data_IF_826237331742
#
_entry.id   IF_826237331742
#
_cell.length_a   1.000
_cell.length_b   1.000
_cell.length_c   1.000
_cell.angle_alpha   90.00
_cell.angle_beta   90.00
_cell.angle_gamma   90.00
#
_symmetry.space_group_name_H-M   'P 1'
#
loop_
_entity.id
_entity.type
_entity.pdbx_description
1 polymer ?
#
# COMPACT_ATOMS: atom_id res chain seq x y z
N UNK A 1 14.91 -21.12 1.24
CA UNK A 1 14.83 -19.67 1.85
C UNK A 1 14.05 -19.50 2.73
N UNK A 2 14.69 -19.72 4.58
CA UNK A 2 13.34 -19.39 5.54
C UNK A 2 12.67 -18.27 4.77
N UNK A 3 11.28 -18.51 5.36
CA UNK A 3 10.74 -17.40 5.10
C UNK A 3 10.69 -16.49 6.48
N UNK A 4 10.75 -14.92 6.33
CA UNK A 4 10.83 -14.42 7.35
C UNK A 4 9.68 -14.75 8.32
N UNK A 5 10.12 -14.78 9.75
CA UNK A 5 9.63 -15.39 10.90
C UNK A 5 8.59 -13.81 11.68
N UNK A 6 7.75 -14.14 12.24
CA UNK A 6 7.23 -13.04 12.72
C UNK A 6 7.53 -11.89 13.42
N UNK A 7 8.45 -12.81 14.03
CA UNK A 7 9.72 -12.09 15.32
C UNK A 7 10.76 -11.14 14.25
N UNK A 8 10.86 -10.94 13.10
CA UNK A 8 11.32 -10.18 12.08
C UNK A 8 10.55 -8.94 12.06
N UNK A 9 9.66 -8.49 12.78
CA UNK A 9 9.14 -7.96 12.75
C UNK A 9 8.69 -7.01 13.47
N UNK A 10 8.92 -5.43 13.45
CA UNK A 10 8.51 -4.69 14.51
C UNK A 10 7.04 -4.07 14.23
N UNK A 11 6.16 -5.44 15.18
CA UNK A 11 5.03 -5.01 15.42
C UNK A 11 4.75 -4.23 16.50
N UNK A 12 3.22 -3.11 16.56
CA UNK A 12 3.27 -2.28 17.68
C UNK A 12 2.80 -3.56 18.57
N UNK A 13 3.41 -3.14 19.92
CA UNK A 13 3.06 -4.14 20.86
C UNK A 13 2.04 -3.36 21.69
N UNK A 14 0.97 -4.25 21.93
CA UNK A 14 -0.50 -4.14 23.04
C UNK A 14 0.32 -5.00 24.19
N UNK A 15 0.63 -4.32 25.38
CA UNK A 15 0.62 -4.89 26.63
C UNK A 15 -0.15 -4.84 27.89
N UNK A 16 -1.40 -4.29 27.65
CA UNK A 16 -2.84 -3.73 28.61
C UNK A 16 -3.93 -4.20 28.29
N UNK A 17 -4.58 -4.64 29.19
CA UNK A 17 -5.79 -5.10 29.44
C UNK A 17 -6.72 -3.79 28.72
N UNK A 18 -6.16 -2.48 28.73
CA UNK A 18 -7.34 -1.71 28.29
C UNK A 18 -7.21 -1.77 26.46
N UNK A 19 -6.40 -2.68 25.37
CA UNK A 19 -6.74 -2.89 24.38
C UNK A 19 -7.52 -4.04 23.97
N UNK A 20 -7.91 -5.25 25.57
CA UNK A 20 -8.41 -6.31 24.98
C UNK A 20 -10.16 -6.05 25.77
N UNK A 21 -10.67 -5.23 26.17
CA UNK A 21 -11.85 -5.71 26.67
C UNK A 21 -12.61 -6.12 26.00
N UNK A 22 -13.08 -7.57 25.96
CA UNK A 22 -14.59 -7.86 25.61
C UNK A 22 -13.54 -8.53 24.22
N UNK A 23 -13.05 -9.46 24.33
CA UNK A 23 -12.93 -10.88 22.61
C UNK A 23 -13.39 -11.69 23.03
N UNK A 24 -15.14 -11.42 22.87
CA UNK A 24 -16.07 -12.78 23.57
C UNK A 24 -15.96 -13.41 21.64
N UNK A 25 -15.28 -14.56 22.35
CA UNK A 25 -15.86 -15.80 21.12
C UNK A 25 -16.88 -16.00 20.27
N UNK A 26 -16.71 -15.43 19.17
CA UNK A 26 -17.91 -15.52 18.12
C UNK A 26 -17.06 -14.88 16.74
N UNK A 27 -17.45 -15.58 15.74
CA UNK A 27 -16.56 -15.44 14.40
C UNK A 27 -16.96 -14.50 13.90
N UNK A 28 -15.83 -13.34 13.33
CA UNK A 28 -15.90 -12.19 12.71
C UNK A 28 -15.67 -11.36 13.55
N UNK A 29 -14.84 -11.32 14.64
CA UNK A 29 -14.04 -9.98 15.60
C UNK A 29 -13.00 -11.25 16.79
N UNK A 30 -12.10 -11.75 16.75
CA UNK A 30 -11.71 -12.40 17.62
C UNK A 30 -9.97 -11.85 16.99
N UNK A 31 -9.46 -12.11 18.62
CA UNK A 31 -8.03 -12.55 18.38
C UNK A 31 -7.73 -13.74 18.10
N UNK A 32 -7.27 -13.92 16.89
CA UNK A 32 -6.51 -15.44 16.43
C UNK A 32 -5.21 -15.22 15.95
N UNK A 33 -4.74 -16.33 15.71
CA UNK A 33 -3.33 -16.52 15.38
C UNK A 33 -3.13 -16.14 13.35
N UNK A 34 -2.29 -15.53 13.13
CA UNK A 34 -2.16 -14.67 11.94
C UNK A 34 -2.52 -15.58 10.89
N UNK A 35 -2.30 -17.07 10.80
CA UNK A 35 -2.92 -18.24 10.05
C UNK A 35 -4.17 -18.33 9.95
N UNK A 36 -4.96 -17.82 10.89
CA UNK A 36 -6.62 -17.83 10.65
C UNK A 36 -7.03 -16.39 10.30
N UNK A 37 -6.77 -15.47 10.22
CA UNK A 37 -6.96 -14.10 10.53
C UNK A 37 -6.66 -13.74 8.81
N UNK A 38 -5.83 -14.17 7.81
CA UNK A 38 -5.78 -13.62 6.74
C UNK A 38 -5.80 -15.02 5.98
N UNK A 39 -6.76 -16.17 5.49
CA UNK A 39 -6.39 -16.85 4.86
C UNK A 39 -6.93 -16.88 3.32
N UNK A 40 -7.12 -15.48 3.12
CA UNK A 40 -7.56 -15.03 1.21
C UNK A 40 -6.14 -14.98 0.69
N UNK A 41 -5.31 -14.92 1.26
CA UNK A 41 -3.85 -14.09 0.39
C UNK A 41 -3.02 -15.63 0.25
N UNK A 42 -3.13 -16.46 -1.07
CA UNK A 42 -2.25 -17.28 -1.26
C UNK A 42 -1.71 -17.44 -1.74
N UNK A 43 -0.77 -16.00 -2.26
CA UNK A 43 0.70 -16.00 -2.75
C UNK A 43 1.58 -15.37 -1.54
N UNK A 44 3.10 -15.38 -1.62
CA UNK A 44 3.65 -14.69 -0.95
C UNK A 44 4.37 -13.36 -1.01
N UNK A 45 4.14 -12.41 -0.52
CA UNK A 45 4.70 -11.17 -0.52
C UNK A 45 5.58 -10.82 -1.89
N UNK A 46 6.54 -11.73 -1.70
CA UNK A 46 7.54 -11.67 -2.51
C UNK A 46 7.39 -12.27 -4.15
N UNK A 47 5.72 -12.52 -3.98
CA UNK A 47 5.37 -12.95 -5.58
C UNK A 47 4.44 -12.01 -5.66
N UNK A 48 4.12 -11.03 -5.25
CA UNK A 48 3.17 -9.99 -5.86
C UNK A 48 3.39 -8.57 -6.58
N UNK A 49 2.81 -8.01 -6.87
CA UNK A 49 2.95 -7.11 -7.98
C UNK A 49 2.34 -5.98 -7.39
N UNK A 50 3.22 -4.76 -6.70
CA UNK A 50 3.64 -3.64 -5.97
C UNK A 50 3.54 -2.60 -7.36
N UNK A 51 3.12 -1.53 -7.67
CA UNK A 51 2.90 -0.22 -8.50
C UNK A 51 3.11 0.74 -7.68
N UNK A 52 3.21 2.25 -8.37
CA UNK A 52 3.81 3.11 -8.02
C UNK A 52 5.61 3.63 -7.74
N UNK A 53 5.81 5.24 -7.86
CA UNK A 53 6.95 5.48 -7.97
C UNK A 53 7.75 5.15 -9.88
N UNK A 54 9.18 5.02 -9.33
CA UNK A 54 9.71 4.48 -10.47
C UNK A 54 10.24 2.98 -10.07
N UNK A 55 10.56 2.08 -11.53
CA UNK A 55 10.81 0.98 -11.57
C UNK A 55 9.85 0.11 -12.95
N UNK A 56 10.19 -1.10 -12.68
CA UNK A 56 9.41 -2.03 -13.41
C UNK A 56 8.12 -1.95 -13.92
N UNK A 57 7.40 -1.17 -12.47
CA UNK A 57 6.00 -1.44 -12.54
C UNK A 57 5.50 0.19 -12.23
N UNK A 58 5.97 0.73 -12.57
CA UNK A 58 5.83 2.61 -12.59
C UNK A 58 4.51 3.08 -12.87
N UNK A 59 4.19 4.00 -11.85
CA UNK A 59 2.83 4.83 -11.54
C UNK A 59 3.46 5.96 -11.10
N UNK A 60 3.71 6.99 -12.15
CA UNK A 60 4.42 8.12 -11.27
C UNK A 60 3.81 8.99 -10.94
N UNK A 61 3.93 9.89 -9.75
CA UNK A 61 2.82 10.74 -9.32
C UNK A 61 2.68 9.80 -7.78
N UNK A 62 2.61 8.61 -7.50
CA UNK A 62 2.46 7.71 -6.57
C UNK A 62 3.90 6.84 -5.92
N UNK A 63 3.71 7.36 -4.31
CA UNK A 63 4.89 6.57 -4.19
C UNK A 63 5.35 5.23 -4.49
N UNK A 64 6.63 4.82 -4.46
CA UNK A 64 6.90 3.16 -4.58
C UNK A 64 6.00 2.38 -3.86
N UNK A 65 5.36 1.34 -4.47
CA UNK A 65 4.77 0.56 -3.89
C UNK A 65 3.51 0.80 -3.37
N UNK A 66 3.43 1.97 -3.33
CA UNK A 66 1.87 2.72 -2.65
C UNK A 66 0.59 2.39 -3.08
N UNK A 67 0.39 1.21 -4.21
CA UNK A 67 -0.62 1.17 -5.23
C UNK A 67 -0.59 -0.45 -5.24
N UNK A 68 -2.40 -0.84 -4.96
CA UNK A 68 -2.72 -1.91 -4.82
C UNK A 68 -3.62 -2.36 -3.86
N UNK A 69 -3.88 -3.53 -3.29
CA UNK A 69 -4.96 -3.81 -2.86
C UNK A 69 -4.20 -3.92 -1.09
N UNK A 70 -5.15 -3.01 -0.17
CA UNK A 70 -4.86 -2.35 1.32
C UNK A 70 -5.67 -3.26 2.17
N UNK A 71 -4.81 -3.60 3.19
CA UNK A 71 -5.09 -4.73 4.25
C UNK A 71 -5.09 -3.40 5.67
N UNK A 72 -5.79 -3.39 6.47
CA UNK A 72 -5.73 -3.15 8.13
C UNK A 72 -3.91 -3.52 8.60
N UNK A 73 -4.02 -2.75 8.80
CA UNK A 73 -2.49 -2.97 10.82
C UNK A 73 -3.38 -3.52 10.89
N UNK A 74 -2.56 -4.79 11.75
CA UNK A 74 -2.95 -5.67 12.87
C UNK A 74 -2.34 -5.60 14.28
N UNK A 75 -2.55 -5.23 15.46
CA UNK A 75 -2.17 -4.73 16.54
C UNK A 75 -1.84 -6.47 16.87
N UNK A 76 -0.23 -6.39 17.59
CA UNK A 76 -0.47 -7.48 18.36
C UNK A 76 -0.72 -7.78 20.17
N UNK A 77 -1.08 -8.82 20.47
CA UNK A 77 -1.57 -8.97 21.72
C UNK A 77 -0.56 -10.68 22.29
N UNK A 78 -0.10 -9.78 23.37
CA UNK A 78 0.59 -11.19 24.06
C UNK A 78 -0.51 -11.73 24.98
N UNK A 79 -0.76 -12.66 25.14
CA UNK A 79 -1.58 -13.25 25.80
C UNK A 79 -0.97 -14.14 26.96
N UNK A 80 -1.44 -14.57 28.57
CA UNK A 80 -0.65 -14.37 29.57
C UNK A 80 -0.15 -16.20 29.56
N UNK A 81 -0.92 -16.99 28.62
CA UNK A 81 -0.36 -18.48 28.20
C UNK A 81 0.72 -18.25 26.98
N UNK A 82 1.22 -17.35 26.85
CA UNK A 82 2.65 -17.32 25.95
C UNK A 82 2.11 -17.52 24.26
N UNK A 83 0.92 -17.58 24.20
CA UNK A 83 0.25 -17.09 23.04
C UNK A 83 0.18 -15.93 22.29
N UNK A 84 0.48 -15.59 20.91
CA UNK A 84 0.73 -14.58 20.31
C UNK A 84 -0.63 -14.26 19.47
N UNK A 85 -1.49 -13.19 19.49
CA UNK A 85 -3.16 -13.08 18.96
C UNK A 85 -2.83 -12.15 18.43
N UNK A 86 -3.67 -11.79 17.11
CA UNK A 86 -3.71 -10.34 16.11
C UNK A 86 -5.06 -10.33 16.00
N UNK A 87 -5.35 -8.50 15.75
CA UNK A 87 -6.62 -8.18 15.60
C UNK A 87 -6.28 -6.78 14.82
N UNK A 88 -7.46 -5.84 14.26
CA UNK A 88 -7.61 -5.06 13.42
C UNK A 88 -6.79 -3.89 13.80
N UNK A 89 -5.98 -2.84 14.36
CA UNK A 89 -5.84 -2.11 15.22
C UNK A 89 -6.81 -0.59 14.85
N UNK A 90 -7.85 -0.54 14.10
CA UNK A 90 -8.63 0.46 14.42
C UNK A 90 -10.53 0.52 15.43
N UNK A 91 -10.01 -0.54 16.36
CA UNK A 91 -11.50 -0.78 17.06
C UNK A 91 -11.06 -0.37 18.55
N UNK A 92 -12.09 -0.36 19.15
CA UNK A 92 -12.35 0.18 20.40
C UNK A 92 -13.45 -0.80 21.07
N UNK A 93 -13.14 -1.56 22.01
CA UNK A 93 -13.89 -2.38 22.31
C UNK A 93 -13.93 -2.50 23.91
N UNK A 94 -15.31 -1.64 24.81
CA UNK A 94 -15.56 -0.90 25.98
C UNK A 94 -16.51 -1.38 26.64
N UNK A 95 -16.70 -2.33 28.05
CA UNK A 95 -17.50 -3.27 28.34
C UNK A 95 -18.96 -2.05 28.73
N UNK A 96 -20.12 -2.95 27.84
CA UNK A 96 -21.20 -2.07 27.37
C UNK A 96 -21.59 -1.36 26.41
N UNK A 97 -20.15 -0.87 25.85
CA UNK A 97 -20.38 0.12 24.29
C UNK A 97 -20.35 -0.84 23.31
N UNK A 98 -21.34 -0.59 22.77
CA UNK A 98 -21.76 -1.30 21.05
C UNK A 98 -20.41 -1.27 20.14
N UNK A 99 -19.27 -2.66 19.98
CA UNK A 99 -18.29 -2.73 18.73
C UNK A 99 -18.38 -0.99 17.94
N UNK A 100 -17.45 -0.22 18.75
CA UNK A 100 -17.71 1.03 17.91
C UNK A 100 -16.03 1.13 17.08
N UNK A 101 -15.83 1.40 16.00
CA UNK A 101 -14.81 1.86 15.55
C UNK A 101 -13.67 3.01 16.60
N UNK A 102 -12.83 3.71 16.56
CA UNK A 102 -11.94 4.76 16.65
C UNK A 102 -12.79 6.33 16.43
N UNK A 103 -13.49 5.64 14.93
CA UNK A 103 -14.27 7.05 14.77
C UNK A 103 -15.45 6.97 15.09
N UNK A 104 -16.37 5.91 15.78
CA UNK A 104 -17.60 5.95 16.26
C UNK A 104 -18.32 5.24 15.60
N UNK A 105 -18.49 4.67 14.43
CA UNK A 105 -18.91 3.87 13.71
C UNK A 105 -18.89 2.60 14.03
N UNK A 106 -19.85 1.47 12.90
CA UNK A 106 -20.15 0.08 13.04
C UNK A 106 -19.36 -0.65 12.12
N UNK A 107 -18.74 -0.13 11.29
CA UNK A 107 -17.54 -0.89 9.89
C UNK A 107 -16.35 -0.94 10.06
N UNK A 108 -15.68 -1.11 11.47
CA UNK A 108 -14.23 -0.82 11.62
C UNK A 108 -14.09 -1.92 10.93
N UNK A 109 -12.76 -1.37 9.73
CA UNK A 109 -12.07 -2.21 9.14
C UNK A 109 -11.80 -3.79 9.05
N UNK A 110 -12.40 -4.24 8.93
CA UNK A 110 -12.49 -5.62 8.49
C UNK A 110 -10.79 -6.24 8.05
N UNK A 111 -10.37 -7.33 8.14
CA UNK A 111 -9.48 -7.15 7.53
C UNK A 111 -9.55 -7.80 6.46
N UNK A 112 -10.93 -8.62 6.24
CA UNK A 112 -11.21 -8.65 4.64
C UNK A 112 -12.36 -7.30 4.16
N UNK A 113 -12.35 -6.30 4.44
CA UNK A 113 -12.23 -5.08 4.13
C UNK A 113 -11.70 -4.91 2.50
N UNK A 114 -12.52 -4.60 1.70
CA UNK A 114 -11.77 -4.10 0.83
C UNK A 114 -12.35 -2.40 -0.06
N UNK A 115 -13.33 -2.18 0.92
CA UNK A 115 -13.49 -0.87 0.10
C UNK A 115 -12.93 -0.02 0.55
N UNK A 116 -12.20 0.88 -0.25
CA UNK A 116 -11.12 1.66 0.26
C UNK A 116 -11.81 3.33 0.87
N UNK A 117 -13.00 3.00 0.56
CA UNK A 117 -13.97 4.68 1.05
C UNK A 117 -14.51 3.70 2.67
N UNK A 118 -14.54 2.44 3.43
CA UNK A 118 -14.81 2.44 4.26
C UNK A 118 -13.48 2.43 5.48
N UNK A 119 -12.02 2.01 4.71
CA UNK A 119 -10.87 2.78 5.67
C UNK A 119 -10.47 4.55 5.50
N UNK A 120 -11.88 4.74 6.15
CA UNK A 120 -11.84 6.29 6.68
C UNK A 120 -10.82 6.54 7.62
N UNK A 121 -10.03 5.84 7.94
CA UNK A 121 -8.54 5.95 8.37
C UNK A 121 -7.61 5.39 7.24
N UNK A 122 -7.35 5.48 5.72
CA UNK A 122 -6.19 4.92 5.52
C UNK A 122 -4.87 4.87 6.05
N UNK A 123 -4.43 5.88 6.96
CA UNK A 123 -3.13 5.84 7.70
C UNK A 123 -2.98 4.36 8.52
N UNK A 124 -4.59 3.41 8.43
CA UNK A 124 -4.04 2.45 9.67
C UNK A 124 -4.89 1.11 8.40
N UNK A 125 -4.35 1.35 7.25
CA UNK A 125 -3.82 0.11 6.12
C UNK A 125 -3.04 0.15 5.43
N UNK A 126 -2.04 -0.81 5.07
CA UNK A 126 -1.10 -1.14 4.50
C UNK A 126 -1.30 -1.70 2.98
N UNK A 127 -0.64 -1.48 2.10
CA UNK A 127 -0.93 -2.10 0.59
C UNK A 127 0.12 -3.45 0.59
N UNK A 128 -0.89 -4.73 0.23
CA UNK A 128 -0.41 -5.69 0.71
C UNK A 128 0.04 -6.32 -1.05
N UNK A 129 -0.20 -5.29 -2.16
CA UNK A 129 0.20 -5.88 -3.25
C UNK A 129 -0.96 -7.25 -3.91
N UNK A 130 -1.14 -6.76 -5.32
CA UNK A 130 -1.37 -8.03 -5.72
C UNK A 130 -0.85 -9.32 -6.57
N UNK A 131 -1.59 -10.25 -7.32
CA UNK A 131 -1.37 -11.27 -7.67
C UNK A 131 -1.88 -10.95 -9.30
N UNK A 132 -2.29 -10.49 -9.25
CA UNK A 132 -3.26 -9.24 -10.73
C UNK A 132 -2.45 -7.91 -11.14
N UNK A 133 -2.42 -7.58 -11.82
CA UNK A 133 -1.83 -6.00 -12.09
C UNK A 133 -2.44 -5.46 -13.38
N UNK A 134 -2.43 -4.26 -13.51
CA UNK A 134 -3.10 -3.86 -14.75
C UNK A 134 -1.97 -2.24 -15.15
N UNK A 135 -1.09 -2.25 -15.74
CA UNK A 135 -0.23 -1.39 -16.23
C UNK A 135 -0.46 -0.80 -17.79
N UNK A 136 -0.14 0.40 -17.80
CA UNK A 136 -0.11 1.25 -18.98
C UNK A 136 0.51 2.74 -18.69
N UNK A 137 1.51 3.28 -19.69
CA UNK A 137 2.43 3.65 -19.48
C UNK A 137 2.40 4.75 -20.70
N UNK A 138 1.82 6.24 -20.76
CA UNK A 138 2.54 6.90 -22.04
C UNK A 138 3.19 8.17 -22.07
N UNK A 139 4.62 8.10 -22.66
CA UNK A 139 5.29 8.83 -22.49
C UNK A 139 5.98 9.77 -24.02
N UNK A 140 6.21 10.79 -23.80
CA UNK A 140 6.37 11.95 -24.79
C UNK A 140 7.99 12.48 -24.74
N UNK A 141 8.85 12.00 -25.05
CA UNK A 141 10.09 12.73 -24.81
C UNK A 141 10.32 13.70 -25.89
N UNK A 142 11.37 14.88 -25.72
CA UNK A 142 11.32 15.89 -26.62
C UNK A 142 12.78 16.41 -26.46
N UNK A 143 13.47 16.97 -27.82
CA UNK A 143 14.83 17.69 -27.18
C UNK A 143 14.51 18.93 -26.96
N UNK A 144 15.30 19.13 -25.53
CA UNK A 144 15.05 20.32 -25.14
C UNK A 144 16.85 21.72 -25.40
N UNK A 145 17.83 20.21 -25.56
CA UNK A 145 19.31 20.72 -26.10
C UNK A 145 19.60 19.10 -26.05
N UNK A 146 20.04 19.54 -27.52
CA UNK A 146 20.68 18.30 -27.92
C UNK A 146 22.27 18.01 -27.45
N UNK A 147 22.75 19.49 -28.03
CA UNK A 147 24.32 19.97 -27.92
C UNK A 147 24.57 19.47 -25.81
N UNK A 148 24.15 19.76 -25.21
CA UNK A 148 23.65 19.88 -23.85
C UNK A 148 23.24 17.86 -23.36
N UNK A 149 22.75 17.34 -24.09
CA UNK A 149 22.33 15.84 -23.64
C UNK A 149 21.01 16.16 -23.03
N UNK A 150 20.04 17.10 -23.28
CA UNK A 150 19.07 17.49 -22.41
C UNK A 150 17.46 17.18 -22.94
N UNK A 151 16.57 16.23 -22.38
CA UNK A 151 15.46 15.73 -23.06
C UNK A 151 14.53 16.24 -22.25
N UNK A 152 13.24 16.84 -22.54
CA UNK A 152 12.01 17.17 -21.84
C UNK A 152 11.65 15.53 -21.94
N UNK A 153 10.54 15.08 -21.12
CA UNK A 153 9.28 14.51 -21.04
C UNK A 153 7.84 14.63 -20.27
N UNK A 154 7.09 14.54 -20.78
CA UNK A 154 5.98 14.64 -19.98
C UNK A 154 5.41 13.01 -20.07
N UNK A 155 4.23 12.78 -19.20
CA UNK A 155 4.35 11.10 -19.15
C UNK A 155 2.50 11.35 -18.65
N UNK A 156 1.84 9.88 -18.63
CA UNK A 156 0.51 9.43 -18.61
C UNK A 156 1.05 8.03 -18.11
N UNK A 157 0.27 8.01 -16.55
CA UNK A 157 0.42 6.93 -16.39
C UNK A 157 -0.93 6.62 -15.69
N UNK A 158 -0.99 5.01 -15.85
CA UNK A 158 -2.36 4.06 -15.36
C UNK A 158 -2.28 3.14 -14.96
N UNK A 159 -2.26 2.62 -13.46
CA UNK A 159 -2.33 1.26 -13.16
C UNK A 159 -2.93 0.39 -12.01
N UNK A 160 -3.07 -0.07 -11.60
CA UNK A 160 -3.50 -0.71 -10.37
C UNK A 160 -2.83 -2.39 -9.69
N UNK A 161 -2.85 -3.15 -8.90
CA UNK A 161 -3.03 -4.42 -8.94
C UNK A 161 -4.17 -4.82 -7.92
N UNK A 162 -4.32 -5.76 -8.13
CA UNK A 162 -5.69 -6.69 -7.74
C UNK A 162 -5.16 -8.17 -7.03
N UNK A 163 -6.12 -8.48 -6.01
CA UNK A 163 -6.18 -9.21 -5.06
C UNK A 163 -6.83 -10.45 -5.81
N UNK A 164 -5.93 -11.88 -5.27
CA UNK A 164 -6.61 -12.98 -5.68
C UNK A 164 -7.86 -13.42 -6.46
N UNK A 165 -9.06 -12.80 -5.18
CA UNK A 165 -10.33 -13.10 -5.06
C UNK A 165 -11.04 -11.37 -5.74
N UNK A 166 -10.24 -10.42 -6.37
CA UNK A 166 -10.32 -9.59 -6.85
C UNK A 166 -10.75 -9.77 -8.74
N UNK A 167 -11.36 -9.38 -9.45
CA UNK A 167 -11.45 -9.08 -10.75
C UNK A 167 -10.70 -7.60 -11.17
N UNK A 168 -10.21 -7.56 -12.45
CA UNK A 168 -9.84 -6.56 -12.99
C UNK A 168 -10.95 -5.39 -13.05
N UNK A 169 -11.09 -4.36 -12.20
CA UNK A 169 -12.06 -3.72 -12.40
C UNK A 169 -11.72 -2.08 -13.27
N UNK A 170 -11.65 -2.04 -13.78
CA UNK A 170 -11.60 -0.81 -14.56
C UNK A 170 -11.65 0.81 -13.71
N UNK A 171 -12.44 0.93 -12.85
CA UNK A 171 -13.02 1.96 -11.98
C UNK A 171 -11.81 2.12 -10.96
N UNK A 172 -11.16 1.09 -10.57
CA UNK A 172 -10.02 1.02 -9.39
C UNK A 172 -8.86 1.23 -9.94
N UNK A 173 -8.27 1.49 -11.34
CA UNK A 173 -7.26 2.19 -11.73
C UNK A 173 -6.88 3.65 -11.23
N UNK A 174 -5.92 3.32 -11.04
CA UNK A 174 -5.01 5.19 -10.63
C UNK A 174 -4.46 5.70 -11.37
N UNK A 175 -4.37 6.66 -11.44
CA UNK A 175 -3.91 7.52 -12.83
C UNK A 175 -3.07 8.71 -12.33
N UNK A 176 -1.53 9.01 -13.20
CA UNK A 176 -0.53 9.69 -12.59
C UNK A 176 -0.61 10.60 -13.64
N UNK A 177 -0.22 11.86 -13.55
CA UNK A 177 0.60 12.75 -14.70
C UNK A 177 1.50 13.59 -13.82
N UNK A 178 2.19 13.81 -14.98
CA UNK A 178 3.65 14.61 -14.94
C UNK A 178 4.51 14.85 -16.28
N UNK A 179 5.87 15.29 -15.49
CA UNK A 179 6.88 16.01 -16.36
C UNK A 179 8.63 15.71 -15.58
N UNK A 180 9.13 15.65 -16.55
CA UNK A 180 10.44 15.39 -16.15
C UNK A 180 11.36 16.14 -17.19
N UNK A 181 12.79 15.98 -16.95
CA UNK A 181 13.79 15.95 -17.25
C UNK A 181 14.85 15.59 -17.46
N UNK A 182 15.22 14.27 -18.70
CA UNK A 182 16.70 13.66 -18.63
C UNK A 182 18.03 14.23 -19.12
N UNK A 183 18.74 13.80 -19.03
CA UNK A 183 20.13 14.77 -18.60
C UNK A 183 21.23 13.58 -19.14
N UNK A 184 21.72 13.67 -20.44
CA UNK A 184 22.87 12.87 -20.41
C UNK A 184 24.42 13.10 -20.32
N UNK A 185 24.49 13.88 -18.71
CA UNK A 185 25.45 14.55 -17.94
C UNK A 185 27.22 13.49 -18.74
N UNK A 186 27.97 14.20 -18.25
CA UNK A 186 29.62 13.68 -18.57
C UNK A 186 29.43 12.59 -17.66
N UNK A 187 28.77 12.55 -16.50
CA UNK A 187 29.32 12.18 -15.05
C UNK A 187 28.12 10.34 -15.19
N UNK A 188 27.40 10.29 -16.32
CA UNK A 188 26.24 9.73 -16.42
C UNK A 188 24.63 10.01 -16.69
N UNK A 189 23.71 9.30 -17.25
CA UNK A 189 22.45 9.34 -17.01
C UNK A 189 21.55 9.84 -15.78
N UNK A 190 21.23 11.24 -15.85
CA UNK A 190 19.96 11.63 -14.92
C UNK A 190 19.17 11.89 -15.24
N UNK A 191 17.69 11.29 -14.77
CA UNK A 191 16.19 11.68 -14.68
C UNK A 191 16.04 12.18 -13.66
N UNK A 192 14.73 13.49 -13.77
CA UNK A 192 14.12 13.79 -12.47
C UNK A 192 12.94 14.26 -13.11
N UNK A 193 12.06 13.65 -11.86
CA UNK A 193 10.20 13.90 -12.69
C UNK A 193 9.57 14.14 -11.50
N UNK A 194 8.96 14.63 -11.81
CA UNK A 194 7.40 15.55 -10.93
C UNK A 194 6.19 14.73 -11.72
N UNK A 195 5.67 14.00 -10.46
CA UNK A 195 4.14 13.33 -10.55
C UNK A 195 3.20 13.86 -9.82
N UNK A 196 1.93 13.69 -10.29
CA UNK A 196 0.78 13.98 -9.58
C UNK A 196 -0.25 13.45 -9.87
N UNK A 197 -1.13 13.07 -8.38
CA UNK A 197 -1.83 11.62 -9.20
C UNK A 197 -3.49 12.65 -9.30
N UNK A 198 -4.09 11.78 -10.38
CA UNK A 198 -5.35 12.18 -10.91
C UNK A 198 -6.69 12.58 -10.07
N UNK A 199 -6.48 11.43 -9.40
CA UNK A 199 -7.64 10.61 -8.11
C UNK A 199 -7.11 10.32 -6.60
N UNK A 200 -5.99 11.39 -6.04
CA UNK A 200 -5.47 11.31 -4.53
C UNK A 200 -6.73 10.56 -3.77
N UNK A 201 -5.84 9.74 -3.11
CA UNK A 201 -6.77 9.84 -1.33
C UNK A 201 -6.30 10.28 -0.62
N UNK A 202 -6.73 10.27 0.55
CA UNK A 202 -6.19 11.39 1.78
C UNK A 202 -4.86 11.28 2.33
N UNK A 203 -4.72 10.23 2.45
CA UNK A 203 -3.60 9.73 3.38
C UNK A 203 -2.40 10.16 1.90
N UNK A 204 -2.20 9.86 0.85
CA UNK A 204 -1.79 9.80 -0.62
C UNK A 204 -0.48 11.68 -0.92
N UNK A 205 0.03 11.71 -1.09
CA UNK A 205 0.97 12.75 -1.43
C UNK A 205 -0.03 13.54 -2.57
N UNK A 206 0.04 14.64 -2.48
CA UNK A 206 -0.48 15.32 -3.94
C UNK A 206 0.68 15.64 -5.11
N UNK A 207 1.81 15.07 -5.12
CA UNK A 207 2.84 14.98 -5.83
C UNK A 207 3.78 14.24 -5.35
N UNK A 208 4.61 13.80 -6.29
CA UNK A 208 5.86 12.81 -6.09
C UNK A 208 6.76 13.24 -6.82
N UNK A 209 8.04 13.81 -6.24
CA UNK A 209 9.18 14.13 -7.17
C UNK A 209 10.07 12.70 -6.45
N UNK A 210 10.78 12.44 -7.70
CA UNK A 210 11.62 11.47 -7.87
C UNK A 210 13.20 11.55 -8.87
N UNK A 211 13.95 11.38 -8.56
CA UNK A 211 15.19 11.44 -9.47
C UNK A 211 16.08 9.97 -9.56
N UNK A 212 16.40 9.48 -10.40
CA UNK A 212 17.34 8.73 -10.52
C UNK A 212 18.74 8.70 -11.37
N UNK A 213 20.01 8.45 -10.91
CA UNK A 213 21.10 8.09 -11.31
C UNK A 213 21.75 7.10 -12.00
N UNK A 214 22.66 6.91 -13.11
CA UNK A 214 23.64 5.62 -13.05
C UNK A 214 22.92 4.60 -13.94
N UNK A 215 21.62 4.79 -14.44
CA UNK A 215 21.15 3.63 -15.64
C UNK A 215 20.35 2.37 -15.68
N UNK A 216 20.03 2.35 -13.98
CA UNK A 216 19.03 1.24 -14.05
C UNK A 216 17.46 1.54 -14.15
N UNK A 217 17.47 2.76 -14.52
CA UNK A 217 15.70 3.05 -15.08
C UNK A 217 15.96 4.03 -16.32
N UNK A 218 17.20 3.43 -17.55
CA UNK A 218 17.01 4.26 -18.52
C UNK A 218 17.10 3.21 -19.91
#
# INVERSE_FOLDING_TARGET
MPLNSISDFDLPQCESIACSIEVGVAKDNQLQQLTSIDDALKLPLTARYFLGGLGAFQVRGFRQRSLGPRRTILDRFDAAGGEVLFFPSNRVIAPGVPERCLDGTNNCNDIDDKDIDDFEALELADVIGGNKMFLLNLELQFPISEELGLRGIVFFDMGNAFAENESINPADLRFGVGAGLQWFSPFGPILMQLGFPLDALEDEDGSVFEFSFGGSQF
#
